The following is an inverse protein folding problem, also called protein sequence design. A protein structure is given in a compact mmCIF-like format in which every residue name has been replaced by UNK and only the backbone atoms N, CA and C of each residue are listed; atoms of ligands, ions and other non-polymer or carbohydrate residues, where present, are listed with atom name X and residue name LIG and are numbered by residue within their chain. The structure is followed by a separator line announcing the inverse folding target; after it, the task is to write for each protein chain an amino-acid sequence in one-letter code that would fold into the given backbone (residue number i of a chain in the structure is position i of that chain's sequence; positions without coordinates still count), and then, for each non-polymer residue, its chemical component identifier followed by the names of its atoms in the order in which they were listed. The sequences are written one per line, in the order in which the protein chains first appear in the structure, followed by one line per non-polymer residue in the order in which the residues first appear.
data_IF_072878175704
#
_entry.id   IF_072878175704
#
_cell.length_a   1.000
_cell.length_b   1.000
_cell.length_c   1.000
_cell.angle_alpha   90.00
_cell.angle_beta   90.00
_cell.angle_gamma   90.00
#
_symmetry.space_group_name_H-M   'P 1'
#
loop_
_entity.id
_entity.type
_entity.pdbx_description
1 polymer ?
#
# COMPACT_ATOMS: atom_id res chain seq x y z
N UNK A 1 -2.44 -10.25 -3.12
CA UNK A 1 -0.95 -10.91 -2.25
C UNK A 1 -1.43 -11.71 -1.06
N UNK A 2 -0.25 -12.37 -0.65
CA UNK A 2 -0.25 -12.90 0.18
C UNK A 2 1.06 -14.13 0.62
N UNK A 3 0.27 -15.13 1.61
CA UNK A 3 2.07 -16.22 1.24
C UNK A 3 1.69 -16.72 0.14
N UNK A 4 3.43 -17.37 -0.28
CA UNK A 4 2.97 -18.21 -1.53
C UNK A 4 2.16 -19.40 -1.68
N UNK A 5 1.81 -20.02 -0.73
CA UNK A 5 1.62 -21.49 -0.50
C UNK A 5 0.03 -21.10 -1.20
N UNK A 6 -0.59 -19.50 -0.22
CA UNK A 6 -1.80 -19.36 -0.64
C UNK A 6 -2.12 -18.77 -2.46
N UNK A 7 -1.28 -18.01 -2.47
CA UNK A 7 -0.97 -17.57 -3.99
C UNK A 7 -0.82 -18.55 -4.92
N UNK A 8 0.43 -19.99 -4.94
CA UNK A 8 0.03 -20.73 -5.86
C UNK A 8 -0.85 -21.43 -5.76
N UNK A 9 -2.00 -21.97 -4.65
CA UNK A 9 -3.17 -22.64 -4.27
C UNK A 9 -4.39 -21.95 -5.67
N UNK A 10 -4.41 -20.66 -5.17
CA UNK A 10 -5.30 -19.82 -6.27
C UNK A 10 -5.24 -19.72 -7.22
N UNK A 11 -3.97 -19.67 -7.59
CA UNK A 11 -3.22 -19.31 -9.21
C UNK A 11 -4.07 -21.12 -10.08
N UNK A 12 -3.61 -22.06 -9.17
CA UNK A 12 -4.27 -23.33 -9.91
C UNK A 12 -5.91 -23.49 -10.15
N UNK A 13 -6.28 -22.88 -8.78
CA UNK A 13 -7.69 -22.42 -8.78
C UNK A 13 -8.15 -21.90 -9.86
N UNK A 14 -7.87 -20.57 -10.26
CA UNK A 14 -8.42 -19.53 -11.05
C UNK A 14 -7.61 -20.19 -12.72
N UNK A 15 -6.54 -21.17 -13.23
CA UNK A 15 -6.21 -21.77 -14.53
C UNK A 15 -7.50 -23.07 -14.57
N UNK A 16 -7.62 -23.60 -13.40
CA UNK A 16 -8.83 -24.85 -13.57
C UNK A 16 -10.36 -24.02 -13.77
N UNK A 17 -10.47 -22.81 -13.33
CA UNK A 17 -11.82 -22.30 -13.82
C UNK A 17 -12.07 -21.55 -15.04
N UNK A 18 -10.55 -21.46 -15.71
CA UNK A 18 -10.66 -21.06 -17.31
C UNK A 18 -10.35 -19.71 -17.30
N UNK A 19 -10.14 -18.95 -16.54
CA UNK A 19 -9.10 -18.13 -16.55
C UNK A 19 -8.10 -17.57 -17.84
N UNK A 20 -8.54 -16.54 -18.20
CA UNK A 20 -7.15 -16.34 -19.63
C UNK A 20 -6.37 -16.31 -19.03
N UNK A 21 -5.40 -15.76 -17.92
CA UNK A 21 -4.33 -15.74 -17.80
C UNK A 21 -4.45 -15.71 -15.81
N UNK A 22 -3.15 -16.33 -15.47
CA UNK A 22 -3.16 -15.79 -13.56
C UNK A 22 -1.26 -15.83 -13.42
N UNK A 23 -0.64 -15.12 -13.26
CA UNK A 23 0.96 -15.22 -13.16
C UNK A 23 1.21 -14.35 -11.83
N UNK A 24 2.15 -15.08 -10.89
CA UNK A 24 2.94 -14.65 -10.07
C UNK A 24 3.60 -14.15 -10.18
N UNK A 25 3.68 -12.65 -9.99
CA UNK A 25 4.85 -11.31 -9.89
C UNK A 25 5.82 -11.65 -8.96
N UNK A 26 6.96 -11.07 -9.86
CA UNK A 26 8.59 -11.69 -8.47
C UNK A 26 8.06 -10.33 -7.67
N UNK A 27 7.76 -10.55 -6.61
CA UNK A 27 7.79 -9.54 -5.69
C UNK A 27 9.04 -9.82 -3.86
N UNK A 28 9.15 -9.21 -3.61
CA UNK A 28 10.04 -9.38 -2.04
C UNK A 28 9.26 -9.61 -1.15
N UNK A 29 7.78 -9.57 -1.42
CA UNK A 29 7.05 -9.58 -0.18
C UNK A 29 5.82 -9.40 -0.41
N UNK A 30 4.86 -9.76 0.31
CA UNK A 30 3.37 -10.00 0.35
C UNK A 30 2.82 -8.82 0.63
N UNK A 31 3.16 -7.34 0.20
CA UNK A 31 2.96 -6.08 0.17
C UNK A 31 1.36 -5.91 0.30
N UNK A 32 0.83 -4.58 0.88
CA UNK A 32 -0.70 -4.85 0.99
C UNK A 32 -1.48 -6.02 1.25
N UNK A 33 -1.12 -6.22 2.56
CA UNK A 33 -1.53 -7.23 3.46
C UNK A 33 -1.10 -7.52 4.90
N UNK A 34 -1.97 -7.88 5.61
CA UNK A 34 -1.43 -7.94 7.34
C UNK A 34 -0.48 -8.51 7.42
N UNK A 35 0.42 -9.38 6.36
CA UNK A 35 1.43 -9.88 7.01
C UNK A 35 2.91 -8.75 6.70
N UNK A 36 2.39 -7.71 6.45
CA UNK A 36 3.66 -6.46 6.92
C UNK A 36 3.22 -6.02 7.67
N UNK A 37 2.45 -6.30 8.68
CA UNK A 37 2.20 -5.27 9.86
C UNK A 37 3.78 -5.45 11.20
N UNK A 38 4.66 -5.81 10.81
CA UNK A 38 6.02 -6.05 11.36
C UNK A 38 6.94 -4.99 10.88
N UNK A 39 6.88 -4.72 9.47
CA UNK A 39 7.45 -3.68 8.49
C UNK A 39 6.84 -2.76 9.10
N UNK A 40 5.30 -2.62 8.87
CA UNK A 40 4.96 -1.28 9.44
C UNK A 40 5.22 -0.48 10.67
N UNK A 41 5.50 -1.47 11.76
CA UNK A 41 5.61 -0.75 12.91
C UNK A 41 7.07 -0.72 13.03
N UNK A 42 8.11 -1.03 12.24
CA UNK A 42 9.29 -0.68 11.79
C UNK A 42 9.54 1.13 10.73
N UNK A 43 8.52 1.21 10.15
CA UNK A 43 8.46 2.20 9.08
C UNK A 43 7.57 3.41 10.03
N UNK A 44 6.75 3.21 11.38
CA UNK A 44 5.88 4.21 12.01
C UNK A 44 7.18 4.73 12.80
N UNK A 45 8.40 4.09 13.28
CA UNK A 45 8.78 4.25 14.18
C UNK A 45 10.29 5.84 13.59
N UNK A 46 10.57 4.98 12.08
CA UNK A 46 10.91 5.98 11.09
C UNK A 46 10.42 7.13 10.61
N UNK A 47 9.15 6.70 10.04
CA UNK A 47 8.52 8.52 10.25
C UNK A 47 8.49 9.13 11.82
N UNK A 48 8.47 8.66 12.44
CA UNK A 48 8.30 9.33 13.45
C UNK A 48 9.76 9.99 14.25
N UNK A 49 10.74 9.29 13.99
CA UNK A 49 12.14 10.09 13.77
C UNK A 49 12.13 10.99 12.85
N UNK A 50 11.81 11.23 11.69
CA UNK A 50 11.32 12.10 10.74
C UNK A 50 10.23 13.03 11.24
N UNK A 51 9.73 13.40 11.59
CA UNK A 51 8.51 13.98 12.12
C UNK A 51 8.90 15.57 12.07
N UNK A 52 10.22 15.26 12.89
CA UNK A 52 10.30 17.02 13.09
C UNK A 52 10.93 18.00 12.15
N UNK A 53 11.37 16.93 11.02
CA UNK A 53 11.70 17.36 9.78
C UNK A 53 11.34 17.19 8.47
N UNK A 54 9.85 16.77 8.83
CA UNK A 54 9.11 16.42 7.39
C UNK A 54 8.21 18.08 7.39
N UNK A 55 8.41 18.12 5.77
CA UNK A 55 7.61 19.69 5.60
C UNK A 55 5.91 18.96 5.06
N UNK A 56 5.61 19.86 4.96
CA UNK A 56 3.89 19.78 3.86
C UNK A 56 4.48 19.59 2.63
N UNK A 57 3.81 18.77 2.02
CA UNK A 57 3.81 18.64 0.02
C UNK A 57 3.05 20.08 -0.38
N UNK A 58 4.58 20.02 -1.42
CA UNK A 58 3.92 21.47 -1.85
C UNK A 58 3.02 21.26 -3.55
N UNK A 59 2.30 20.28 -3.93
CA UNK A 59 1.28 19.84 -4.08
C UNK A 59 0.42 18.80 -4.23
N UNK A 60 -0.85 18.47 -4.42
CA UNK A 60 -1.97 17.48 -4.42
C UNK A 60 -1.20 16.32 -4.48
N UNK A 61 -1.82 15.54 -3.60
CA UNK A 61 -0.88 14.41 -3.25
C UNK A 61 -2.09 13.03 -3.63
N UNK A 62 -2.45 12.23 -4.08
CA UNK A 62 -3.35 11.31 -4.40
C UNK A 62 -3.13 10.24 -3.55
N UNK A 63 -3.78 9.70 -2.41
CA UNK A 63 -3.38 8.47 -1.74
C UNK A 63 -3.64 7.13 -2.09
N UNK A 64 -2.99 6.93 -2.07
CA UNK A 64 -3.21 5.02 -2.48
C UNK A 64 -4.29 4.25 -1.70
N UNK A 65 -3.64 4.71 -0.17
CA UNK A 65 -4.95 3.94 0.44
C UNK A 65 -5.40 4.59 1.10
N UNK A 66 -6.61 5.29 0.65
CA UNK A 66 -7.64 6.21 0.54
C UNK A 66 -8.47 6.09 -0.59
N UNK A 67 -7.69 6.17 -1.83
CA UNK A 67 -8.20 6.69 -3.10
C UNK A 67 -8.59 8.21 -3.29
N UNK A 68 -7.80 9.18 -2.19
CA UNK A 68 -8.36 10.56 -1.98
C UNK A 68 -7.02 11.07 -1.68
N UNK A 69 -7.16 12.45 -2.45
CA UNK A 69 -6.34 13.39 -2.54
C UNK A 69 -6.36 14.23 -1.32
N UNK A 70 -4.80 14.30 -0.52
CA UNK A 70 -4.75 15.49 0.40
C UNK A 70 -4.01 16.37 -0.48
N UNK A 71 -4.12 17.66 0.36
CA UNK A 71 -4.01 18.51 -0.38
C UNK A 71 -2.06 19.37 -0.12
N UNK A 72 -2.12 19.83 -1.14
CA UNK A 72 -1.13 21.27 -1.16
C UNK A 72 -0.72 21.78 0.59
N UNK A 73 0.14 21.67 1.48
CA UNK A 73 0.15 21.97 2.31
C UNK A 73 -0.25 21.52 3.50
N UNK A 74 -1.16 19.94 3.31
CA UNK A 74 -1.51 19.48 4.37
C UNK A 74 -0.40 18.84 5.58
N UNK A 75 -0.52 19.25 7.23
CA UNK A 75 0.39 19.18 8.48
C UNK A 75 1.04 17.81 7.96
N UNK A 76 2.24 17.45 8.05
CA UNK A 76 2.74 16.16 8.23
C UNK A 76 1.71 14.78 8.90
N UNK A 77 1.76 15.35 10.18
CA UNK A 77 0.33 14.62 11.46
C UNK A 77 -0.76 14.45 10.33
N UNK A 78 -1.54 14.66 10.05
CA UNK A 78 -2.32 13.85 9.39
C UNK A 78 -2.28 13.42 7.98
N UNK A 79 -1.11 13.02 7.19
CA UNK A 79 -1.07 12.07 6.21
C UNK A 79 -0.07 11.17 6.51
N UNK A 80 1.05 11.19 8.12
CA UNK A 80 2.15 10.20 8.23
C UNK A 80 1.09 8.50 8.48
N UNK A 81 0.12 8.83 9.10
CA UNK A 81 -0.51 7.47 9.61
C UNK A 81 -1.12 6.56 8.42
N UNK A 82 -1.37 7.77 7.41
CA UNK A 82 -1.67 6.86 5.97
C UNK A 82 -0.56 6.44 5.56
N UNK A 83 1.05 6.65 5.59
CA UNK A 83 1.91 6.42 4.72
C UNK A 83 2.23 4.68 5.15
N UNK A 84 2.20 4.64 6.50
CA UNK A 84 2.24 3.38 7.93
C UNK A 84 1.13 2.48 7.31
N UNK A 85 -0.24 3.22 6.80
CA UNK A 85 -1.28 2.16 6.57
C UNK A 85 -1.17 1.60 5.37
N UNK A 86 -0.71 2.12 4.35
CA UNK A 86 -0.27 1.95 3.42
C UNK A 86 0.55 0.25 2.90
N UNK A 87 1.30 0.13 3.80
CA UNK A 87 1.81 -1.15 3.27
C UNK A 87 1.10 -2.63 3.62
N UNK A 88 0.33 -2.37 4.86
CA UNK A 88 -1.06 -3.52 4.85
C UNK A 88 -2.49 -3.19 3.81
N UNK A 89 -2.11 -1.89 3.48
CA UNK A 89 -3.94 -2.33 2.60
C UNK A 89 -3.48 -1.78 1.37
N UNK A 90 -4.85 -2.41 0.44
CA UNK A 90 -4.77 -2.40 -0.88
C UNK A 90 -4.87 -1.65 -1.36
N UNK A 91 -4.00 -1.42 -2.61
CA UNK A 91 -3.71 -0.12 -3.65
C UNK A 91 -5.46 0.34 -4.58
N UNK A 92 -5.35 1.55 -3.84
CA UNK A 92 -7.24 1.75 -4.60
C UNK A 92 -6.62 2.93 -5.26
N UNK A 93 -5.86 2.00 -6.63
CA UNK A 93 -5.27 2.89 -7.79
C UNK A 93 -6.41 3.49 -8.76
N UNK A 94 -7.52 3.00 -9.04
CA UNK A 94 -8.46 3.54 -10.04
C UNK A 94 -8.79 4.51 -9.35
N UNK A 95 -9.20 4.48 -8.42
CA UNK A 95 -9.76 5.75 -7.42
C UNK A 95 -8.95 6.65 -7.38
N UNK A 96 -7.63 6.55 -7.29
CA UNK A 96 -6.48 7.41 -7.19
C UNK A 96 -6.01 8.27 -8.11
N UNK A 97 -7.09 7.66 -9.53
CA UNK A 97 -6.45 8.41 -11.20
C UNK A 97 -7.33 8.78 -11.72
N UNK A 98 -8.58 8.64 -11.46
CA UNK A 98 -9.29 8.85 -12.07
C UNK A 98 -10.37 10.32 -11.86
N UNK A 99 -9.43 11.21 -10.87
CA UNK A 99 -10.26 12.00 -9.98
C UNK A 99 -9.89 13.63 -10.97
#
# INVERSE_FOLDING_TARGET
AGTSKAIDKLKDAAEKAGCMQAKLLKTSGGFHTSLMEPAKVKLEAALSALAPKMKPPTVDVYMNVTGKKIKAGTPPSEFMPLLGKQLCSSVLWEPSVRL
#
